data_IF_172455117120
#
_entry.id   IF_172455117120
#
_cell.length_a   1.000
_cell.length_b   1.000
_cell.length_c   1.000
_cell.angle_alpha   90.00
_cell.angle_beta   90.00
_cell.angle_gamma   90.00
#
_symmetry.space_group_name_H-M   'P 1'
#
loop_
_entity.id
_entity.type
_entity.pdbx_description
1 polymer ?
#
# COMPACT_ATOMS: atom_id res chain seq x y z
N UNK A 1 8.47 -14.99 -4.15
CA UNK A 1 8.08 -15.56 -3.25
C UNK A 1 6.92 -14.16 -1.88
N UNK A 2 6.65 -13.05 -2.82
CA UNK A 2 6.54 -11.82 -1.80
C UNK A 2 5.11 -10.82 -2.30
N UNK A 3 4.52 -11.90 -3.72
CA UNK A 3 3.67 -10.97 -4.15
C UNK A 3 2.19 -10.73 -3.27
N UNK A 4 1.69 -11.54 -2.29
CA UNK A 4 0.38 -12.28 -1.94
C UNK A 4 -0.24 -11.43 -0.59
N UNK A 5 0.36 -10.59 -0.12
CA UNK A 5 -0.15 -10.13 1.32
C UNK A 5 -1.11 -9.02 1.40
N UNK A 6 -1.15 -7.92 0.13
CA UNK A 6 -2.64 -6.65 0.31
C UNK A 6 -2.91 -6.61 -0.79
N UNK A 7 -3.59 -7.66 -1.36
CA UNK A 7 -4.51 -7.64 -2.73
C UNK A 7 -5.81 -7.55 -2.89
N UNK A 8 -6.72 -7.85 -0.88
CA UNK A 8 -7.75 -8.10 -1.19
C UNK A 8 -9.04 -7.11 -1.20
N UNK A 9 -8.61 -5.57 -1.39
CA UNK A 9 -8.95 -4.78 -2.02
C UNK A 9 -9.47 -4.45 -2.94
N UNK A 10 -7.91 -4.70 -4.14
CA UNK A 10 -8.18 -5.02 -5.67
C UNK A 10 -8.41 -6.53 -6.28
N UNK A 11 -8.63 -7.44 -5.79
CA UNK A 11 -9.30 -8.85 -5.55
C UNK A 11 -10.48 -8.74 -5.32
N UNK A 12 -11.10 -8.31 -4.64
CA UNK A 12 -12.90 -7.54 -4.56
C UNK A 12 -13.64 -6.51 -5.57
N UNK A 13 -12.51 -5.72 -5.88
CA UNK A 13 -12.76 -4.84 -6.90
C UNK A 13 -12.61 -5.73 -8.51
N UNK A 14 -12.12 -6.52 -8.49
CA UNK A 14 -11.72 -7.45 -9.70
C UNK A 14 -12.97 -8.67 -9.69
N UNK A 15 -13.87 -8.48 -8.74
CA UNK A 15 -14.85 -9.62 -8.66
C UNK A 15 -14.29 -11.06 -8.43
N UNK A 16 -13.12 -11.14 -8.12
CA UNK A 16 -12.14 -12.53 -7.40
C UNK A 16 -12.42 -13.15 -5.83
N UNK A 17 -11.88 -13.99 -5.96
CA UNK A 17 -11.47 -14.84 -4.46
C UNK A 17 -10.78 -13.96 -3.70
N UNK A 18 -11.16 -13.27 -2.72
CA UNK A 18 -10.17 -12.97 -1.25
C UNK A 18 -9.79 -13.79 -0.59
N UNK A 19 -7.94 -13.41 -0.90
CA UNK A 19 -7.34 -14.43 -0.48
C UNK A 19 -6.20 -14.03 0.54
N UNK A 20 -6.68 -13.70 1.83
CA UNK A 20 -5.84 -13.18 3.08
C UNK A 20 -4.43 -13.66 3.07
N UNK A 21 -3.01 -13.12 2.98
CA UNK A 21 -2.05 -13.48 3.12
C UNK A 21 -1.19 -13.20 4.52
N UNK A 22 -0.16 -13.65 5.63
CA UNK A 22 0.48 -12.99 6.39
C UNK A 22 1.52 -11.39 5.84
N UNK A 23 1.08 -10.82 6.18
CA UNK A 23 1.94 -9.87 5.66
C UNK A 23 2.71 -8.89 6.96
N UNK A 24 3.86 -8.07 6.87
CA UNK A 24 4.67 -7.47 8.31
C UNK A 24 4.05 -5.79 8.19
N UNK A 25 3.55 -5.46 7.12
CA UNK A 25 2.77 -4.35 7.40
C UNK A 25 1.84 -3.55 8.55
N UNK A 26 2.50 -3.37 9.76
CA UNK A 26 1.77 -3.31 10.74
C UNK A 26 0.47 -1.89 10.50
N UNK A 27 -0.68 -2.06 10.95
CA UNK A 27 -1.81 -1.31 10.91
C UNK A 27 -2.50 -0.77 9.52
N UNK A 28 -1.88 -1.69 8.87
CA UNK A 28 -2.77 -1.99 6.90
C UNK A 28 -3.16 -3.36 7.13
N UNK A 29 -3.85 -3.72 5.91
CA UNK A 29 -4.17 -4.87 5.60
C UNK A 29 -4.59 -6.36 6.46
N UNK A 30 -5.63 -6.03 6.93
CA UNK A 30 -6.87 -6.52 7.93
C UNK A 30 -7.11 -8.06 7.38
N UNK A 31 -6.77 -8.70 5.81
CA UNK A 31 -7.77 -9.65 5.45
C UNK A 31 -9.27 -9.64 5.04
N UNK A 32 -9.46 -8.96 5.09
CA UNK A 32 -11.29 -8.63 4.85
C UNK A 32 -11.45 -6.93 4.74
N UNK A 33 -12.74 -7.39 3.73
CA UNK A 33 -13.18 -5.34 3.56
C UNK A 33 -13.90 -4.86 5.13
N UNK A 34 -13.19 -3.89 5.69
CA UNK A 34 -13.98 -3.22 6.85
C UNK A 34 -15.09 -2.55 5.89
N UNK A 35 -16.41 -2.49 6.89
CA UNK A 35 -17.59 -2.06 7.02
C UNK A 35 -17.68 -0.83 7.04
N UNK A 36 -16.47 -0.10 7.45
CA UNK A 36 -16.40 1.66 7.14
C UNK A 36 -15.49 1.89 6.11
N UNK A 37 -15.08 1.00 4.85
CA UNK A 37 -14.69 1.25 3.92
C UNK A 37 -15.44 1.37 2.61
N UNK A 38 -15.67 2.46 2.23
CA UNK A 38 -16.48 2.80 1.00
C UNK A 38 -16.03 2.58 0.16
N UNK A 39 -15.90 1.42 -1.17
CA UNK A 39 -14.62 1.20 -2.41
C UNK A 39 -15.41 2.38 -3.57
N UNK A 40 -16.93 2.93 -3.36
CA UNK A 40 -16.88 3.72 -4.25
C UNK A 40 -16.13 4.91 -4.67
N UNK A 41 -15.14 5.34 -3.46
CA UNK A 41 -14.95 6.59 -3.35
C UNK A 41 -13.27 6.10 -3.77
N UNK A 42 -13.15 4.85 -4.31
CA UNK A 42 -11.85 4.22 -4.44
C UNK A 42 -11.25 4.53 -5.81
N UNK A 43 -9.93 5.46 -6.35
CA UNK A 43 -9.71 5.09 -8.00
C UNK A 43 -9.05 4.19 -8.60
N UNK A 44 -7.98 4.01 -7.35
CA UNK A 44 -6.99 3.01 -7.89
C UNK A 44 -6.59 2.37 -6.26
N UNK A 45 -6.24 0.77 -6.39
CA UNK A 45 -5.17 0.55 -5.52
C UNK A 45 -3.69 0.49 -5.57
N UNK A 46 -2.86 0.64 -4.70
CA UNK A 46 -1.70 0.61 -4.93
C UNK A 46 -1.03 -0.57 -4.09
N UNK A 47 -0.26 -1.58 -4.28
CA UNK A 47 0.32 -2.94 -3.92
C UNK A 47 1.69 -2.65 -3.50
N UNK A 48 2.50 -2.80 -2.29
CA UNK A 48 3.44 -2.28 -1.60
C UNK A 48 3.88 -3.55 -0.42
N UNK A 49 5.50 -4.03 -0.94
CA UNK A 49 6.03 -4.90 -0.61
C UNK A 49 6.17 -4.68 0.68
N UNK A 50 6.01 -5.44 1.88
CA UNK A 50 6.79 -5.23 3.17
C UNK A 50 8.21 -4.53 3.35
N UNK A 51 9.03 -4.83 2.26
CA UNK A 51 10.72 -4.47 2.72
C UNK A 51 10.79 -3.27 1.48
N UNK A 52 10.12 -3.38 0.76
CA UNK A 52 10.16 -1.31 0.29
C UNK A 52 9.35 -0.74 1.25
N UNK A 53 8.27 -0.76 1.78
CA UNK A 53 7.69 -0.02 2.80
C UNK A 53 8.56 -0.47 3.77
N UNK A 54 9.58 -0.94 4.51
CA UNK A 54 10.82 -0.21 5.42
C UNK A 54 11.82 0.39 5.20
N UNK A 55 12.08 0.04 4.00
CA UNK A 55 12.94 0.59 3.12
C UNK A 55 12.65 2.08 2.88
N UNK A 56 11.53 2.63 2.58
CA UNK A 56 10.42 3.73 2.63
C UNK A 56 10.93 4.63 3.70
N UNK A 57 10.37 3.61 4.90
CA UNK A 57 10.46 4.04 6.55
C UNK A 57 11.73 4.78 7.18
N UNK A 58 12.72 3.98 6.67
CA UNK A 58 13.83 4.01 6.72
C UNK A 58 14.46 5.36 6.03
N UNK A 59 14.60 5.85 4.34
CA UNK A 59 15.22 6.44 4.04
C UNK A 59 14.70 7.92 4.96
N UNK A 60 12.88 7.90 4.22
CA UNK A 60 11.89 9.10 5.33
C UNK A 60 12.58 9.34 6.94
N UNK A 61 12.78 8.64 7.48
CA UNK A 61 14.10 9.14 8.79
C UNK A 61 15.17 9.84 8.36
N UNK A 62 15.62 9.37 7.36
CA UNK A 62 17.51 9.67 6.95
C UNK A 62 17.45 10.59 6.51
N UNK A 63 16.59 11.14 5.63
CA UNK A 63 16.25 12.13 4.49
C UNK A 63 15.36 13.39 5.03
N UNK A 64 14.41 13.08 5.70
CA UNK A 64 13.33 13.89 5.85
C UNK A 64 13.41 14.48 7.56
N UNK A 65 14.24 13.71 8.11
CA UNK A 65 14.24 13.40 9.75
C UNK A 65 12.51 13.37 10.25
N UNK A 66 11.73 12.50 9.54
CA UNK A 66 10.61 12.18 10.28
C UNK A 66 10.92 10.78 10.43
N UNK A 67 10.65 10.66 11.52
CA UNK A 67 10.43 8.93 12.28
C UNK A 67 9.39 8.54 12.34
N UNK A 68 8.50 7.76 11.03
CA UNK A 68 7.48 7.33 10.71
C UNK A 68 7.26 5.71 11.09
N UNK A 69 6.43 4.92 11.27
CA UNK A 69 5.93 3.52 11.31
C UNK A 69 5.87 2.83 9.69
N UNK A 70 6.12 1.07 9.57
CA UNK A 70 5.82 0.63 8.56
C UNK A 70 4.93 1.38 7.21
N UNK A 71 3.80 1.20 7.44
CA UNK A 71 2.31 1.43 7.28
C UNK A 71 2.67 2.80 6.52
N UNK A 72 3.18 3.87 7.08
CA UNK A 72 3.71 5.13 6.65
C UNK A 72 4.55 5.30 5.93
N UNK A 73 5.71 4.24 5.83
CA UNK A 73 6.40 4.02 4.61
C UNK A 73 5.97 3.34 3.16
N UNK A 74 4.56 2.88 3.72
CA UNK A 74 4.17 2.33 2.42
C UNK A 74 3.33 2.86 1.45
N UNK A 75 2.35 3.95 2.56
CA UNK A 75 1.55 5.25 2.06
C UNK A 75 2.68 6.16 1.33
N UNK A 76 3.75 6.20 1.83
CA UNK A 76 5.22 7.43 0.93
C UNK A 76 5.79 6.33 -0.26
N UNK A 77 5.69 5.29 -0.25
CA UNK A 77 6.29 4.37 -1.39
C UNK A 77 5.21 4.27 -2.87
N UNK A 78 3.73 4.13 -1.99
CA UNK A 78 2.90 4.31 -3.26
C UNK A 78 2.99 5.90 -3.73
N UNK A 79 2.87 6.60 -2.57
CA UNK A 79 2.89 8.18 -3.38
C UNK A 79 3.78 8.44 -4.43
N UNK A 80 5.11 8.42 -3.80
CA UNK A 80 6.19 8.56 -4.85
C UNK A 80 6.08 7.96 -6.26
N UNK A 81 5.69 6.49 -6.38
CA UNK A 81 5.33 5.60 -7.56
C UNK A 81 4.47 6.56 -7.92
N UNK A 82 3.31 6.99 -7.38
CA UNK A 82 2.27 7.77 -8.26
C UNK A 82 2.71 9.26 -8.60
N UNK A 83 3.52 10.05 -8.49
CA UNK A 83 3.93 11.48 -8.34
C UNK A 83 5.14 10.80 -9.62
N UNK A 84 5.72 9.73 -10.29
CA UNK A 84 6.38 9.46 -11.10
C UNK A 84 5.38 8.81 -12.00
N UNK A 85 4.36 8.62 -11.53
CA UNK A 85 3.47 8.00 -12.77
C UNK A 85 2.98 9.07 -13.52
N UNK A 86 2.88 10.14 -13.35
CA UNK A 86 2.39 11.32 -14.24
C UNK A 86 2.68 11.27 -15.46
N UNK A 87 1.42 11.40 -16.51
CA UNK A 87 1.38 11.64 -17.61
C UNK A 87 1.83 13.06 -17.74
N UNK A 88 2.92 12.87 -18.30
CA UNK A 88 3.55 14.52 -18.75
C UNK A 88 1.93 14.94 -19.84
N UNK A 89 1.21 15.32 -19.42
CA UNK A 89 0.53 16.65 -20.32
C UNK A 89 1.71 18.29 -20.57
N UNK A 90 2.89 17.52 -21.09
CA UNK A 90 3.35 18.40 -21.60
C UNK A 90 3.46 18.93 -23.72
#
# INVERSE_FOLDING_TARGET
MSQWNLRFISQTLAGEEVKPGPHKIQGIGAGFIPKNLDLSIIDRVETVDSDTALATARRLMAEEGILAGISSGAAVAAADRLAKFTRICR
#
